data_IF_220188297080
#
_entry.id   IF_220188297080
#
_cell.length_a   1.000
_cell.length_b   1.000
_cell.length_c   1.000
_cell.angle_alpha   90.00
_cell.angle_beta   90.00
_cell.angle_gamma   90.00
#
_symmetry.space_group_name_H-M   'P 1'
#
loop_
_entity.id
_entity.type
_entity.pdbx_description
1 polymer ?
#
# COMPACT_ATOMS: atom_id res chain seq x y z
N UNK A 1 15.45 52.86 -22.71
CA UNK A 1 15.76 52.31 -21.72
C UNK A 1 14.52 50.94 -21.52
N UNK A 2 15.16 50.16 -21.83
CA UNK A 2 14.42 48.89 -21.24
C UNK A 2 14.53 48.86 -19.84
N UNK A 3 13.63 49.26 -18.79
CA UNK A 3 13.79 49.22 -17.13
C UNK A 3 13.86 47.26 -17.14
N UNK A 4 14.75 47.17 -16.55
CA UNK A 4 14.65 45.51 -15.68
C UNK A 4 14.53 45.77 -14.99
N UNK A 5 13.39 45.18 -15.02
CA UNK A 5 12.15 44.99 -13.64
C UNK A 5 12.92 44.01 -12.83
N UNK A 6 13.31 44.46 -11.73
CA UNK A 6 13.88 43.70 -10.66
C UNK A 6 13.19 42.89 -10.30
N UNK A 7 13.15 41.36 -10.96
CA UNK A 7 12.50 40.18 -10.40
C UNK A 7 12.66 39.57 -8.83
N UNK A 8 11.54 40.01 -8.30
CA UNK A 8 11.02 40.50 -7.17
C UNK A 8 11.60 38.81 -6.40
N UNK A 9 11.93 37.94 -5.78
CA UNK A 9 12.00 36.75 -5.14
C UNK A 9 10.97 36.35 -4.76
N UNK A 10 10.26 35.41 -5.43
CA UNK A 10 9.20 34.26 -5.35
C UNK A 10 8.65 34.06 -3.87
N UNK A 11 7.92 35.16 -2.68
CA UNK A 11 7.48 34.34 -1.47
C UNK A 11 6.48 33.77 -1.60
N UNK A 12 6.60 32.88 -0.19
CA UNK A 12 5.35 32.89 0.22
C UNK A 12 5.62 31.43 1.38
N UNK A 13 4.28 30.49 1.84
CA UNK A 13 4.53 29.24 2.31
C UNK A 13 4.40 28.19 2.14
N UNK A 14 5.36 27.07 2.32
CA UNK A 14 5.29 25.97 1.95
C UNK A 14 4.70 24.88 3.09
N UNK A 15 3.48 24.43 2.77
CA UNK A 15 3.00 23.51 4.19
C UNK A 15 3.28 22.38 3.58
N UNK A 16 4.07 21.55 5.07
CA UNK A 16 4.67 20.21 4.74
C UNK A 16 4.77 19.44 6.06
N UNK A 17 4.51 18.10 5.85
CA UNK A 17 5.23 17.54 7.21
C UNK A 17 6.91 17.53 7.06
N UNK A 18 7.28 17.26 8.35
CA UNK A 18 8.88 17.35 8.57
C UNK A 18 9.75 15.92 7.57
N UNK A 19 11.17 16.12 7.65
CA UNK A 19 11.90 15.27 6.62
C UNK A 19 11.10 14.77 5.28
N UNK A 20 10.07 15.32 4.87
CA UNK A 20 9.34 15.15 3.56
C UNK A 20 10.11 15.80 1.88
N UNK A 21 10.99 14.27 1.85
CA UNK A 21 11.80 14.74 0.54
C UNK A 21 11.24 15.05 -1.00
N UNK A 22 9.70 15.48 -0.95
CA UNK A 22 8.67 15.65 -2.06
C UNK A 22 9.01 17.26 -1.88
N UNK A 23 8.87 17.95 -0.31
CA UNK A 23 8.95 19.02 0.01
C UNK A 23 10.53 19.99 -0.36
N UNK A 24 11.43 18.63 0.27
CA UNK A 24 13.25 18.92 -0.19
C UNK A 24 13.21 19.26 -1.57
N UNK A 25 12.47 18.78 -2.69
CA UNK A 25 12.59 19.67 -4.03
C UNK A 25 12.41 20.63 -4.13
N UNK A 26 11.41 21.72 -3.96
CA UNK A 26 10.87 22.76 -3.82
C UNK A 26 12.13 23.99 -2.97
N UNK A 27 12.06 23.09 -1.63
CA UNK A 27 13.62 23.87 -0.89
C UNK A 27 14.71 24.17 -0.90
N UNK A 28 15.06 22.95 -1.94
CA UNK A 28 16.35 23.17 -2.77
C UNK A 28 16.41 24.18 -3.78
N UNK A 29 15.63 24.05 -5.01
CA UNK A 29 15.13 25.28 -5.85
C UNK A 29 15.07 26.62 -5.15
N UNK A 30 14.56 26.71 -3.97
CA UNK A 30 14.32 27.89 -3.05
C UNK A 30 15.80 28.66 -3.02
N UNK A 31 16.68 27.36 -2.81
CA UNK A 31 18.16 28.06 -2.31
C UNK A 31 18.79 28.44 -3.58
N UNK A 32 18.62 27.76 -4.95
CA UNK A 32 18.98 28.43 -5.97
C UNK A 32 18.55 29.07 -6.77
N UNK A 33 17.28 29.55 -6.39
CA UNK A 33 16.57 30.62 -7.13
C UNK A 33 17.08 32.52 -6.27
N UNK A 34 16.91 31.86 -4.83
CA UNK A 34 16.65 32.53 -3.71
C UNK A 34 14.92 33.41 -3.33
N UNK A 35 14.29 32.11 -3.83
CA UNK A 35 12.89 32.29 -3.18
C UNK A 35 13.11 32.22 -1.94
N UNK A 36 11.90 32.81 -1.37
CA UNK A 36 11.53 33.45 0.04
C UNK A 36 10.54 31.95 0.49
N UNK A 37 11.14 31.03 1.43
CA UNK A 37 9.87 30.02 1.75
C UNK A 37 9.75 30.10 3.28
N UNK A 38 8.80 30.51 3.53
CA UNK A 38 7.97 30.00 5.31
C UNK A 38 7.88 28.38 5.07
N UNK A 39 8.64 27.73 5.88
CA UNK A 39 7.88 26.43 6.10
C UNK A 39 6.66 25.96 7.37
N UNK A 40 5.94 26.11 6.94
CA UNK A 40 5.02 25.46 7.97
C UNK A 40 4.97 23.51 7.76
N UNK A 41 5.27 23.48 8.61
CA UNK A 41 5.84 22.33 9.62
C UNK A 41 5.43 21.48 10.59
N UNK A 42 5.09 22.00 11.25
CA UNK A 42 4.60 21.73 12.89
C UNK A 42 3.43 22.86 13.35
N UNK A 43 2.91 22.18 14.61
CA UNK A 43 2.10 23.32 15.37
C UNK A 43 2.27 24.58 15.59
N UNK A 44 1.49 25.60 15.47
CA UNK A 44 0.32 25.62 15.15
C UNK A 44 -0.08 25.64 14.04
N UNK A 45 1.16 26.02 13.23
CA UNK A 45 0.67 26.59 11.25
C UNK A 45 0.35 25.41 10.61
N UNK A 46 0.75 23.78 10.92
CA UNK A 46 0.93 22.68 10.20
C UNK A 46 0.20 21.86 11.44
N UNK A 47 -0.01 21.08 11.44
CA UNK A 47 -0.56 19.72 12.27
C UNK A 47 -0.98 18.26 10.91
N UNK A 48 -0.23 17.49 10.78
CA UNK A 48 -0.77 16.30 9.48
C UNK A 48 -1.79 15.73 9.85
N UNK A 49 -2.65 15.54 8.93
CA UNK A 49 -3.81 14.49 9.09
C UNK A 49 -5.17 15.79 9.67
N UNK A 50 -4.72 16.64 10.04
CA UNK A 50 -5.67 17.88 10.51
C UNK A 50 -5.50 18.97 9.95
N UNK A 51 -4.79 19.81 9.35
CA UNK A 51 -4.70 20.98 8.23
C UNK A 51 -5.19 20.42 7.50
N UNK A 52 -4.46 19.74 6.69
CA UNK A 52 -4.46 19.42 5.20
C UNK A 52 -5.41 18.63 5.02
N UNK A 53 -6.80 18.68 5.96
CA UNK A 53 -8.07 18.00 5.97
C UNK A 53 -9.22 18.96 6.16
N UNK A 54 -8.57 20.21 6.73
CA UNK A 54 -9.72 21.09 7.09
C UNK A 54 -10.72 21.88 6.00
N UNK A 55 -11.63 22.36 5.76
CA UNK A 55 -12.42 23.23 4.70
C UNK A 55 -11.04 24.06 4.44
N UNK A 56 -10.98 25.16 4.89
CA UNK A 56 -10.10 26.30 4.72
C UNK A 56 -8.71 25.58 3.63
N UNK A 57 -7.91 24.74 3.99
CA UNK A 57 -6.83 23.85 3.43
C UNK A 57 -7.54 23.45 2.03
N UNK A 58 -8.51 22.33 2.09
CA UNK A 58 -9.40 21.78 0.77
C UNK A 58 -9.88 22.81 0.08
N UNK A 59 -10.10 24.26 0.38
CA UNK A 59 -10.63 25.10 -0.77
C UNK A 59 -9.36 25.57 -1.45
N UNK A 60 -7.83 25.64 -1.09
CA UNK A 60 -7.08 26.10 -1.99
C UNK A 60 -6.13 24.66 -2.54
N UNK A 61 -6.44 23.66 -2.01
CA UNK A 61 -5.55 22.04 -1.96
C UNK A 61 -6.60 20.95 -1.95
N UNK A 62 -7.34 20.94 -3.04
CA UNK A 62 -8.46 20.39 -2.86
C UNK A 62 -7.90 18.44 -2.65
N UNK A 63 -6.94 18.21 -3.18
CA UNK A 63 -6.80 16.81 -2.70
C UNK A 63 -5.69 16.53 -1.60
N UNK A 64 -6.13 17.65 -0.50
CA UNK A 64 -5.24 17.46 0.78
C UNK A 64 -3.77 17.07 1.06
N UNK A 65 -3.35 16.92 0.24
CA UNK A 65 -1.74 16.41 0.09
C UNK A 65 -0.89 17.11 0.11
N UNK A 66 -0.23 17.40 0.54
CA UNK A 66 1.24 17.96 0.89
C UNK A 66 2.80 17.42 0.09
N UNK A 67 3.38 18.77 -0.56
CA UNK A 67 4.09 19.45 -0.12
C UNK A 67 2.62 20.54 -1.20
N UNK A 68 2.57 21.70 -0.46
CA UNK A 68 1.33 22.47 -0.85
C UNK A 68 1.54 23.81 -0.86
N UNK A 69 2.12 24.47 -1.85
CA UNK A 69 2.26 26.14 -1.59
C UNK A 69 1.25 27.49 -1.83
N UNK A 70 1.33 28.70 -1.03
CA UNK A 70 0.68 29.77 -1.26
C UNK A 70 1.75 30.65 -1.11
N UNK A 71 1.53 31.76 -2.44
CA UNK A 71 2.55 32.70 -2.45
C UNK A 71 1.86 33.88 -1.78
N UNK A 72 2.68 34.91 -1.07
CA UNK A 72 1.90 35.85 -0.56
C UNK A 72 1.39 36.57 -1.64
N UNK A 73 0.82 37.02 -2.44
CA UNK A 73 0.25 37.08 -3.62
C UNK A 73 -1.39 36.33 -3.58
N UNK A 74 -1.35 35.38 -2.70
CA UNK A 74 -2.73 34.35 -2.64
C UNK A 74 -2.52 33.49 -3.67
N UNK A 75 -1.25 33.31 -4.71
CA UNK A 75 -1.31 32.05 -5.64
C UNK A 75 -1.34 31.29 -5.03
N UNK A 76 -2.12 29.86 -5.37
CA UNK A 76 -2.02 28.33 -4.56
C UNK A 76 -1.84 27.46 -5.81
N UNK A 77 -0.80 26.60 -5.04
CA UNK A 77 -0.30 25.80 -6.33
C UNK A 77 0.15 24.27 -5.45
N UNK A 78 -0.36 23.03 -6.02
CA UNK A 78 -0.47 21.65 -5.30
C UNK A 78 0.64 20.83 -6.55
N UNK A 79 1.45 19.59 -6.29
CA UNK A 79 1.77 18.93 -6.80
C UNK A 79 3.43 19.11 -6.70
N UNK A 80 4.08 18.44 -6.00
CA UNK A 80 5.47 18.68 -5.71
C UNK A 80 6.23 19.24 -6.81
N UNK A 81 6.25 18.57 -8.15
CA UNK A 81 7.28 18.96 -8.98
C UNK A 81 6.69 19.96 -9.83
N UNK A 82 5.38 20.94 -9.81
CA UNK A 82 4.94 22.07 -9.90
C UNK A 82 5.37 22.46 -8.94
N UNK A 83 5.28 22.91 -7.66
CA UNK A 83 5.82 24.00 -6.82
C UNK A 83 7.60 23.95 -7.03
N UNK A 84 8.34 23.13 -7.14
CA UNK A 84 9.73 23.11 -7.16
C UNK A 84 9.57 23.80 -8.98
N UNK A 85 9.31 23.43 -10.04
CA UNK A 85 9.17 23.86 -11.26
C UNK A 85 8.72 25.45 -11.22
N UNK A 86 7.62 25.61 -10.87
CA UNK A 86 7.59 27.34 -10.23
C UNK A 86 8.65 28.00 -9.62
N UNK A 87 9.13 27.40 -8.31
CA UNK A 87 10.12 28.27 -7.50
C UNK A 87 11.12 28.54 -7.98
N UNK A 88 11.86 27.67 -9.03
CA UNK A 88 13.19 27.49 -10.04
C UNK A 88 13.32 28.77 -10.69
N UNK A 89 14.83 29.36 -11.05
CA UNK A 89 15.12 29.97 -11.74
C UNK A 89 15.66 29.41 -13.49
N UNK A 90 15.64 30.19 -14.73
CA UNK A 90 15.58 29.40 -16.34
C UNK A 90 16.95 28.20 -15.81
N UNK A 91 18.17 28.42 -15.15
CA UNK A 91 19.05 27.65 -14.96
C UNK A 91 18.63 26.14 -14.80
N UNK A 92 17.84 25.79 -13.52
CA UNK A 92 17.04 25.04 -12.86
C UNK A 92 16.03 24.32 -13.67
N UNK A 93 15.55 25.04 -14.46
CA UNK A 93 14.62 24.44 -15.48
C UNK A 93 14.73 24.16 -16.80
N UNK A 94 16.60 24.74 -16.74
CA UNK A 94 16.68 24.34 -18.56
C UNK A 94 16.93 25.58 -19.46
N UNK A 95 17.44 25.98 -19.59
CA UNK A 95 17.82 27.30 -20.22
C UNK A 95 17.75 27.38 -21.71
N UNK A 96 17.43 25.91 -22.15
CA UNK A 96 16.74 25.56 -23.91
C UNK A 96 15.98 24.89 -24.08
N UNK A 97 15.19 24.89 -25.40
CA UNK A 97 14.27 23.63 -25.09
C UNK A 97 14.70 22.36 -24.70
N UNK A 98 15.36 22.13 -25.35
CA UNK A 98 16.29 20.47 -25.10
C UNK A 98 16.51 20.52 -23.74
N UNK A 99 17.45 21.22 -23.27
CA UNK A 99 17.56 21.13 -21.44
C UNK A 99 16.14 21.06 -21.30
N UNK A 100 15.41 21.66 -21.00
CA UNK A 100 13.70 22.43 -20.55
C UNK A 100 13.23 20.45 -20.53
N UNK A 101 13.24 19.82 -21.99
CA UNK A 101 12.95 18.69 -22.19
C UNK A 101 13.72 17.46 -21.71
N UNK A 102 14.99 17.75 -21.57
CA UNK A 102 15.76 16.64 -20.33
C UNK A 102 15.85 16.54 -18.94
N UNK A 103 15.30 18.04 -18.47
CA UNK A 103 14.90 18.39 -17.24
C UNK A 103 13.76 17.44 -16.84
N UNK A 104 12.29 17.78 -17.65
CA UNK A 104 11.61 16.78 -17.95
C UNK A 104 11.38 15.19 -17.74
N UNK A 105 12.10 15.05 -18.47
CA UNK A 105 12.35 13.74 -18.65
C UNK A 105 12.77 13.11 -17.45
N UNK A 106 13.86 13.53 -17.11
CA UNK A 106 14.51 13.16 -15.52
C UNK A 106 13.24 13.71 -13.94
N UNK A 107 12.70 14.44 -14.22
CA UNK A 107 11.51 14.30 -13.36
C UNK A 107 10.69 13.14 -13.34
N UNK A 108 10.31 12.94 -14.53
CA UNK A 108 9.20 12.30 -14.83
C UNK A 108 9.80 10.79 -14.72
N UNK A 109 11.18 10.56 -15.08
CA UNK A 109 11.66 9.39 -14.62
C UNK A 109 11.93 8.66 -13.34
N UNK A 110 11.86 10.02 -12.44
CA UNK A 110 11.74 9.76 -10.98
C UNK A 110 10.41 9.37 -10.27
N UNK A 111 9.56 9.94 -11.05
CA UNK A 111 7.94 9.74 -10.01
C UNK A 111 7.74 8.16 -10.84
N UNK A 112 7.82 7.70 -11.67
CA UNK A 112 7.55 6.35 -12.78
C UNK A 112 8.90 5.29 -12.46
N UNK A 113 9.92 5.33 -12.29
CA UNK A 113 10.82 4.19 -12.17
C UNK A 113 11.42 4.22 -10.47
N UNK A 114 11.25 5.40 -10.03
CA UNK A 114 12.46 5.81 -9.25
C UNK A 114 11.39 5.49 -7.63
N UNK A 115 10.40 6.28 -7.52
CA UNK A 115 9.80 6.44 -6.32
C UNK A 115 8.85 5.04 -5.77
N UNK A 116 7.88 4.32 -6.98
CA UNK A 116 7.48 2.99 -6.61
C UNK A 116 8.49 2.05 -5.52
N UNK A 117 9.31 1.44 -6.88
CA UNK A 117 10.03 0.79 -5.69
C UNK A 117 11.23 1.41 -4.39
N UNK A 118 11.41 2.21 -4.38
CA UNK A 118 11.79 3.39 -3.38
C UNK A 118 11.00 2.96 -2.91
N UNK A 119 9.56 3.53 -3.17
CA UNK A 119 8.60 3.39 -1.67
C UNK A 119 8.52 2.20 -0.97
N UNK A 120 8.21 1.04 -2.07
CA UNK A 120 7.90 -0.70 -1.35
C UNK A 120 9.65 -1.09 -0.66
N UNK A 121 10.86 -0.78 -1.01
CA UNK A 121 11.61 -0.98 -0.29
C UNK A 121 11.97 -0.69 0.99
N UNK A 122 11.31 0.99 0.71
CA UNK A 122 12.17 1.63 2.12
C UNK A 122 10.80 2.08 3.49
N UNK A 123 9.46 2.07 2.58
CA UNK A 123 8.69 2.23 3.86
C UNK A 123 8.38 1.12 4.79
N UNK A 124 8.64 -0.08 5.12
CA UNK A 124 9.02 -1.09 5.51
C UNK A 124 10.05 -0.51 6.58
N UNK A 125 11.10 -0.36 5.77
CA UNK A 125 12.36 -0.30 7.03
C UNK A 125 11.86 1.62 8.02
N UNK A 126 10.71 1.86 7.88
CA UNK A 126 10.35 3.36 8.48
C UNK A 126 9.14 3.06 9.13
N UNK A 127 8.24 1.62 9.33
CA UNK A 127 7.22 1.41 9.77
C UNK A 127 5.94 2.05 9.37
N UNK A 128 6.35 2.46 7.49
CA UNK A 128 5.28 3.10 6.97
C UNK A 128 4.15 1.87 6.83
N UNK A 129 4.47 1.03 6.21
CA UNK A 129 3.98 -0.22 5.26
C UNK A 129 4.31 -1.26 6.05
N UNK A 130 3.47 -2.73 5.75
CA UNK A 130 4.20 -3.73 6.45
C UNK A 130 4.92 -4.11 5.70
N UNK A 131 6.00 -5.24 5.83
CA UNK A 131 6.70 -5.83 5.24
C UNK A 131 6.41 -7.30 4.10
N UNK A 132 6.32 -6.96 2.93
CA UNK A 132 6.13 -7.92 1.68
C UNK A 132 7.44 -8.34 1.32
N UNK A 133 8.05 -9.70 1.29
CA UNK A 133 9.29 -10.34 0.94
C UNK A 133 9.70 -10.38 -0.46
N UNK A 134 7.97 -10.69 -1.16
CA UNK A 134 7.87 -10.74 -2.90
C UNK A 134 8.09 -8.93 -3.47
N UNK A 135 7.27 -8.47 -2.62
CA UNK A 135 7.30 -6.92 -3.37
C UNK A 135 8.64 -6.46 -3.05
N UNK A 136 9.46 -6.79 -1.71
CA UNK A 136 10.93 -6.55 -1.27
C UNK A 136 11.91 -6.63 -2.37
N UNK A 137 11.56 -7.90 -2.59
CA UNK A 137 13.02 -8.24 -3.90
C UNK A 137 12.50 -7.90 -5.02
N UNK A 138 11.39 -8.08 -5.93
CA UNK A 138 10.87 -7.22 -6.78
C UNK A 138 11.33 -5.56 -6.91
N UNK A 139 11.20 -5.20 -5.55
CA UNK A 139 11.65 -3.61 -6.17
C UNK A 139 13.27 -3.35 -5.93
N UNK A 140 13.82 -4.31 -5.14
CA UNK A 140 15.40 -4.50 -5.28
C UNK A 140 16.10 -4.86 -6.67
N UNK A 141 15.26 -5.17 -7.75
CA UNK A 141 15.77 -5.22 -8.96
C UNK A 141 15.72 -4.22 -9.74
N UNK A 142 14.00 -3.88 -9.11
CA UNK A 142 13.87 -2.39 -9.96
C UNK A 142 14.63 -1.02 -9.79
N UNK A 143 15.46 -1.22 -8.70
CA UNK A 143 16.25 -0.27 -8.38
C UNK A 143 17.53 -0.37 -8.77
N UNK A 144 18.04 -1.70 -9.06
CA UNK A 144 19.02 -2.28 -9.23
C UNK A 144 18.88 -1.47 -10.71
N UNK A 145 18.14 -1.54 -11.59
CA UNK A 145 17.72 -1.23 -12.91
C UNK A 145 17.94 -0.07 -13.31
N UNK A 146 17.12 0.40 -12.03
CA UNK A 146 17.24 2.63 -12.72
C UNK A 146 18.72 2.86 -12.09
N UNK A 147 19.25 2.02 -11.09
CA UNK A 147 20.87 2.57 -10.77
C UNK A 147 21.46 2.27 -12.34
N UNK A 148 21.77 1.19 -13.01
CA UNK A 148 22.22 1.31 -13.78
C UNK A 148 22.39 1.79 -15.21
N UNK A 149 20.89 2.68 -15.36
CA UNK A 149 20.91 3.39 -16.42
C UNK A 149 21.32 4.79 -15.95
N UNK A 150 21.00 5.40 -14.47
CA UNK A 150 21.78 6.43 -14.04
C UNK A 150 23.53 6.23 -13.88
N UNK A 151 23.85 4.90 -13.92
CA UNK A 151 25.00 4.76 -13.83
C UNK A 151 26.06 4.87 -15.36
N UNK A 152 25.15 4.59 -16.05
CA UNK A 152 25.74 4.56 -17.29
C UNK A 152 25.54 6.12 -18.17
N UNK A 153 24.52 6.83 -17.86
CA UNK A 153 24.04 8.47 -18.45
C UNK A 153 25.67 9.42 -17.55
N UNK A 154 25.76 9.20 -16.19
CA UNK A 154 26.27 9.45 -15.58
C UNK A 154 27.74 9.68 -16.11
N UNK A 155 28.42 8.24 -16.73
CA UNK A 155 29.83 7.75 -16.98
C UNK A 155 30.82 9.12 -17.33
N UNK A 156 30.03 9.73 -17.84
CA UNK A 156 31.00 11.29 -18.92
C UNK A 156 30.13 12.47 -18.80
N UNK A 157 29.47 12.53 -17.26
CA UNK A 157 28.78 13.97 -16.95
C UNK A 157 28.52 14.03 -15.62
N UNK A 158 28.99 15.25 -15.42
CA UNK A 158 28.86 15.76 -13.84
C UNK A 158 27.38 16.04 -12.94
N UNK A 159 26.68 15.81 -13.80
CA UNK A 159 24.89 16.08 -13.55
C UNK A 159 24.15 15.70 -14.71
N UNK A 160 23.02 15.17 -14.23
CA UNK A 160 21.92 14.99 -15.49
C UNK A 160 21.59 15.80 -16.55
N UNK A 161 22.18 16.80 -16.16
CA UNK A 161 21.54 17.78 -17.48
C UNK A 161 22.32 19.34 -17.35
N UNK A 162 23.56 19.79 -18.76
CA UNK A 162 23.61 20.37 -19.00
C UNK A 162 25.16 21.11 -18.34
N UNK A 163 25.68 20.17 -17.46
CA UNK A 163 27.17 20.19 -16.74
C UNK A 163 27.00 21.01 -15.49
N UNK A 164 25.37 21.24 -15.16
CA UNK A 164 25.12 22.11 -13.77
C UNK A 164 23.90 21.74 -12.85
N UNK A 165 24.01 22.02 -11.96
CA UNK A 165 22.53 21.10 -10.92
C UNK A 165 21.51 22.26 -11.85
N UNK A 166 20.33 21.03 -12.28
CA UNK A 166 19.26 21.51 -12.76
C UNK A 166 18.13 20.84 -11.45
N UNK A 167 16.82 20.68 -12.10
CA UNK A 167 15.88 20.13 -11.51
C UNK A 167 15.68 18.67 -11.57
N UNK A 168 16.28 18.22 -12.49
CA UNK A 168 16.66 16.99 -12.72
C UNK A 168 17.50 16.23 -11.44
N UNK A 169 18.27 16.94 -11.51
CA UNK A 169 19.29 16.72 -10.24
C UNK A 169 19.00 16.94 -8.89
N UNK A 170 17.89 17.46 -8.16
CA UNK A 170 17.60 18.07 -7.39
C UNK A 170 16.54 16.51 -7.12
N UNK A 171 15.48 16.49 -8.47
CA UNK A 171 13.81 15.86 -8.16
C UNK A 171 14.82 13.97 -7.92
N UNK A 172 15.96 13.49 -8.63
CA UNK A 172 16.31 12.37 -8.46
C UNK A 172 17.04 12.20 -7.30
N UNK A 173 18.09 12.88 -6.68
CA UNK A 173 18.45 13.40 -5.27
C UNK A 173 17.88 12.74 -4.59
N UNK A 174 16.37 13.90 -4.89
CA UNK A 174 15.36 13.90 -3.55
C UNK A 174 14.60 12.35 -3.38
N UNK A 175 14.54 11.47 -4.73
CA UNK A 175 13.83 10.42 -4.99
C UNK A 175 14.69 9.24 -4.30
N UNK A 176 15.85 9.31 -4.66
CA UNK A 176 16.98 8.03 -4.16
C UNK A 176 17.20 8.56 -2.59
N UNK A 177 17.03 9.60 -1.72
CA UNK A 177 17.84 10.17 -0.39
C UNK A 177 17.29 8.87 0.36
N UNK A 178 16.33 8.52 0.74
CA UNK A 178 15.87 7.42 1.48
C UNK A 178 16.29 6.05 1.04
N UNK A 179 16.37 5.76 0.05
CA UNK A 179 17.13 4.36 -0.43
C UNK A 179 18.53 4.38 0.41
N UNK A 180 19.67 5.75 -0.11
CA UNK A 180 20.97 5.67 0.33
C UNK A 180 21.37 5.66 2.14
N UNK A 181 19.80 6.78 2.39
CA UNK A 181 19.98 6.49 3.97
C UNK A 181 19.74 4.90 4.72
N UNK A 182 18.87 4.35 4.42
CA UNK A 182 18.54 3.21 5.12
C UNK A 182 18.62 1.88 4.22
N UNK A 183 18.82 1.45 2.90
CA UNK A 183 19.05 0.17 2.20
C UNK A 183 20.13 0.32 1.09
N UNK A 184 20.65 1.45 0.88
CA UNK A 184 21.85 0.90 -0.32
C UNK A 184 23.21 0.83 0.78
N UNK A 185 23.70 -0.38 1.14
CA UNK A 185 24.74 -0.22 1.65
C UNK A 185 25.47 -0.86 0.71
N UNK A 186 26.83 -0.51 1.36
CA UNK A 186 28.34 -0.52 0.61
C UNK A 186 28.12 -1.45 -0.48
N UNK A 187 27.84 -3.20 -0.21
CA UNK A 187 27.67 -4.00 -1.43
C UNK A 187 26.74 -3.49 -2.45
N UNK A 188 25.95 -2.94 -2.14
CA UNK A 188 24.67 -2.92 -2.96
C UNK A 188 24.83 -2.14 -3.54
N UNK A 189 25.40 -1.04 -3.51
CA UNK A 189 26.38 0.96 -4.62
C UNK A 189 27.30 0.41 -5.00
N UNK A 190 28.08 -0.92 -4.72
CA UNK A 190 29.53 -0.69 -5.01
C UNK A 190 29.37 -1.18 -6.84
N UNK A 191 28.44 -1.64 -7.81
CA UNK A 191 28.39 -1.82 -8.83
C UNK A 191 28.21 -0.24 -9.56
N UNK A 192 27.67 0.52 -8.98
CA UNK A 192 27.28 1.76 -9.32
C UNK A 192 27.90 3.48 -8.47
N UNK A 193 29.26 3.07 -9.29
CA UNK A 193 30.21 4.29 -8.93
C UNK A 193 30.14 5.69 -9.44
N UNK A 194 29.49 5.49 -10.30
CA UNK A 194 28.92 6.96 -11.34
C UNK A 194 27.78 7.55 -10.23
N UNK A 195 26.65 7.18 -10.05
CA UNK A 195 26.04 7.24 -9.15
C UNK A 195 25.86 7.28 -7.97
N UNK A 196 27.07 6.69 -7.12
CA UNK A 196 27.63 7.19 -6.15
C UNK A 196 28.11 8.45 -6.15
N UNK A 197 28.96 8.50 -7.08
CA UNK A 197 29.76 10.23 -6.85
C UNK A 197 28.71 11.52 -7.49
N UNK A 198 27.97 11.15 -8.23
CA UNK A 198 27.04 12.14 -8.30
C UNK A 198 26.61 12.52 -7.38
N UNK A 199 25.50 11.16 -5.98
CA UNK A 199 24.92 11.35 -5.29
C UNK A 199 25.33 12.73 -4.12
N UNK A 200 26.94 12.08 -4.06
CA UNK A 200 27.44 12.83 -3.10
C UNK A 200 28.06 14.03 -3.36
N UNK A 201 27.96 14.23 -5.13
CA UNK A 201 28.61 15.63 -5.68
C UNK A 201 27.28 16.35 -5.35
N UNK A 202 26.33 16.20 -5.66
CA UNK A 202 24.96 16.82 -5.07
C UNK A 202 24.54 16.98 -3.81
N UNK A 203 24.34 16.37 -3.03
CA UNK A 203 23.75 16.31 -1.41
C UNK A 203 25.06 17.03 -0.54
N UNK A 204 26.55 17.03 -1.44
CA UNK A 204 27.51 18.21 -0.70
C UNK A 204 26.99 19.63 -0.99
N UNK A 205 26.29 19.73 -1.97
CA UNK A 205 26.44 21.20 -2.36
C UNK A 205 25.66 22.19 -1.39
N UNK A 206 25.91 23.24 -1.59
CA UNK A 206 25.57 24.66 0.05
C UNK A 206 24.42 24.38 -0.19
N UNK A 207 23.62 24.39 -0.83
CA UNK A 207 21.91 24.77 -1.56
C UNK A 207 21.31 23.37 -0.89
N UNK A 208 22.07 22.47 -1.42
CA UNK A 208 21.80 20.74 -0.89
C UNK A 208 21.69 20.41 0.90
N UNK A 209 22.75 21.04 1.30
CA UNK A 209 23.11 20.47 2.52
C UNK A 209 22.59 22.03 3.81
N UNK A 210 22.03 22.75 3.09
CA UNK A 210 21.54 24.00 3.70
C UNK A 210 20.09 23.40 4.26
N UNK A 211 19.27 22.11 2.96
CA UNK A 211 17.92 22.05 3.26
C UNK A 211 18.35 20.05 3.74
N UNK A 212 19.13 19.71 3.10
CA UNK A 212 19.15 18.03 3.66
C UNK A 212 19.82 17.86 4.85
N UNK A 213 20.68 18.48 5.69
CA UNK A 213 21.91 18.29 6.61
C UNK A 213 22.80 17.70 5.93
N UNK A 214 23.32 17.29 7.40
CA UNK A 214 24.67 16.06 7.02
C UNK A 214 24.06 14.52 6.57
N UNK A 215 23.78 14.48 5.16
CA UNK A 215 23.66 12.41 4.82
C UNK A 215 24.32 11.81 4.93
N UNK A 216 24.29 11.15 6.29
CA UNK A 216 25.14 9.78 6.65
C UNK A 216 24.50 8.48 5.32
N UNK A 217 25.39 7.93 4.53
CA UNK A 217 25.04 6.85 3.90
C UNK A 217 24.41 5.72 4.61
N UNK A 218 24.15 4.80 4.41
CA UNK A 218 23.51 3.25 4.52
C UNK A 218 24.71 2.66 5.12
N UNK A 219 24.81 2.31 6.27
CA UNK A 219 26.01 1.28 6.75
C UNK A 219 26.13 -0.25 6.18
N UNK A 220 24.24 -0.63 6.67
CA UNK A 220 23.62 -2.04 7.14
C UNK A 220 22.65 -1.68 6.70
N UNK A 221 21.87 -2.08 5.54
CA UNK A 221 20.74 -2.14 5.19
C UNK A 221 19.43 -2.35 6.35
N UNK A 222 18.66 -1.59 6.50
CA UNK A 222 17.74 -1.64 7.64
C UNK A 222 16.80 -2.57 7.72
N UNK A 223 16.23 -3.12 8.03
CA UNK A 223 15.00 -3.96 8.32
C UNK A 223 14.15 -3.95 8.65
N UNK A 224 12.99 -3.99 8.49
CA UNK A 224 11.40 -3.99 9.29
C UNK A 224 11.17 -3.76 10.48
N UNK A 225 10.55 -2.75 11.07
CA UNK A 225 10.64 -2.72 12.52
C UNK A 225 9.17 -2.86 13.19
N UNK A 226 8.50 -3.86 13.36
CA UNK A 226 7.11 -3.85 13.97
C UNK A 226 6.50 -3.17 15.40
N UNK A 227 7.46 -2.35 15.82
CA UNK A 227 7.68 -1.73 17.26
C UNK A 227 7.31 -0.33 16.42
N UNK A 228 8.26 0.08 15.30
CA UNK A 228 8.00 1.68 14.52
C UNK A 228 6.45 1.46 13.82
N UNK A 229 5.81 0.50 13.38
CA UNK A 229 5.02 0.01 12.52
C UNK A 229 3.63 0.35 13.54
N UNK A 230 3.95 -0.23 14.43
CA UNK A 230 2.38 -0.04 15.70
C UNK A 230 2.61 1.50 16.14
N UNK A 231 3.72 2.15 16.54
CA UNK A 231 3.60 3.39 16.59
C UNK A 231 3.53 4.36 15.57
N UNK A 232 3.58 4.16 14.14
CA UNK A 232 2.76 5.15 13.21
C UNK A 232 1.31 5.07 12.70
N UNK A 233 0.76 3.86 13.01
CA UNK A 233 -0.34 3.59 12.97
C UNK A 233 -1.75 4.81 14.28
N UNK A 234 -2.81 5.20 13.80
CA UNK A 234 -3.21 6.19 14.16
C UNK A 234 -3.83 5.54 15.73
N UNK A 235 -3.78 5.76 16.66
CA UNK A 235 -4.04 5.52 17.40
C UNK A 235 -5.70 6.45 17.93
N UNK A 236 -6.35 4.89 17.98
CA UNK A 236 -8.17 5.46 18.13
C UNK A 236 -8.57 6.23 19.12
N UNK A 237 -9.00 7.51 18.61
CA UNK A 237 -9.31 8.26 19.69
C UNK A 237 -10.56 7.67 20.53
N UNK A 238 -10.03 7.65 21.72
CA UNK A 238 -11.98 7.01 22.39
C UNK A 238 -13.15 8.23 22.37
N UNK A 239 -13.94 7.72 22.17
CA UNK A 239 -15.61 8.38 21.74
C UNK A 239 -15.38 9.45 22.81
N UNK A 240 -15.71 10.63 23.33
CA UNK A 240 -15.81 11.87 24.24
C UNK A 240 -16.75 11.08 24.67
N UNK A 241 -16.88 11.20 26.40
CA UNK A 241 -18.09 10.71 26.81
C UNK A 241 -19.38 12.08 27.02
N UNK A 242 -19.87 11.81 25.74
CA UNK A 242 -21.38 12.61 26.25
C UNK A 242 -21.39 13.05 27.38
N UNK A 243 -21.24 14.09 28.01
CA UNK A 243 -22.57 15.29 29.00
C UNK A 243 -23.58 14.34 29.00
N UNK A 244 -24.39 14.13 29.79
CA UNK A 244 -25.80 14.59 30.03
C UNK A 244 -26.26 14.94 31.02
N UNK A 245 -26.82 16.57 30.49
CA UNK A 245 -27.59 17.15 31.94
C UNK A 245 -29.21 16.78 31.72
N UNK A 246 -29.46 17.73 32.45
CA UNK A 246 -30.95 17.39 33.17
C UNK A 246 -31.33 15.58 33.72
N UNK A 247 -31.90 16.00 35.22
CA UNK A 247 -32.93 15.95 35.63
C UNK A 247 -34.41 15.12 35.66
N UNK A 248 -34.97 14.65 36.17
CA UNK A 248 -35.44 14.92 37.85
C UNK A 248 -35.77 14.07 38.64
N UNK A 249 -36.16 14.12 39.93
CA UNK A 249 -36.83 13.13 40.87
C UNK A 249 -37.15 11.89 40.92
N UNK A 250 -37.44 11.13 42.51
CA UNK A 250 -37.70 10.38 42.51
C UNK A 250 -37.92 8.77 43.84
N UNK A 251 -37.34 8.95 44.84
CA UNK A 251 -37.18 8.46 46.29
C UNK A 251 -37.56 6.73 46.19
N UNK A 252 -36.39 6.47 47.41
CA UNK A 252 -36.66 5.58 48.32
C UNK A 252 -36.40 3.94 47.92
N UNK A 253 -34.94 3.39 49.10
CA UNK A 253 -35.34 2.40 50.15
C UNK A 253 -35.35 0.54 48.97
N UNK A 254 -33.98 -0.14 49.40
CA UNK A 254 -34.17 -0.82 50.44
C UNK A 254 -32.57 -1.80 50.29
N UNK A 255 -31.97 -2.47 51.00
CA UNK A 255 -30.45 -2.70 51.76
C UNK A 255 -30.63 -4.32 51.50
N UNK A 256 -29.06 -4.50 51.68
CA UNK A 256 -28.22 -5.69 51.15
C UNK A 256 -28.25 -7.00 51.64
N UNK A 257 -27.23 -8.12 50.78
CA UNK A 257 -26.40 -8.95 51.19
C UNK A 257 -25.88 -9.28 50.15
N UNK A 258 -24.31 -9.10 51.00
CA UNK A 258 -23.57 -10.28 50.88
C UNK A 258 -22.81 -10.93 50.22
N UNK A 259 -21.56 -10.74 49.87
CA UNK A 259 -20.29 -11.33 50.42
C UNK A 259 -20.26 -12.60 50.97
N UNK A 260 -19.31 -13.58 50.30
CA UNK A 260 -18.98 -14.77 50.59
C UNK A 260 -18.35 -15.65 49.31
N UNK A 261 -17.98 -16.23 49.04
CA UNK A 261 -15.67 -16.49 49.73
C UNK A 261 -15.29 -16.13 48.87
N UNK A 262 -14.48 -15.53 49.36
CA UNK A 262 -12.74 -15.96 48.07
C UNK A 262 -12.28 -17.10 48.74
N UNK A 263 -11.50 -18.29 48.06
CA UNK A 263 -10.08 -18.90 48.56
C UNK A 263 -10.69 -20.35 48.63
N UNK A 264 -10.41 -21.45 47.76
CA UNK A 264 -9.51 -22.44 48.18
C UNK A 264 -8.91 -22.82 46.60
N UNK A 265 -7.94 -23.90 46.64
CA UNK A 265 -7.06 -24.55 45.74
C UNK A 265 -6.41 -23.22 44.90
N UNK A 266 -5.14 -22.91 45.42
CA UNK A 266 -3.66 -23.17 44.44
C UNK A 266 -3.11 -24.45 45.55
N UNK A 267 -2.04 -25.08 44.31
CA UNK A 267 -1.55 -26.36 45.22
C UNK A 267 -2.25 -27.75 45.37
N UNK A 268 -1.65 -28.58 44.07
CA UNK A 268 -0.55 -29.03 44.39
C UNK A 268 0.11 -29.61 43.01
N UNK A 269 1.53 -30.27 43.13
CA UNK A 269 2.42 -30.84 42.06
C UNK A 269 2.77 -32.31 42.06
N UNK A 270 3.39 -32.89 40.86
CA UNK A 270 3.96 -32.69 40.27
C UNK A 270 5.09 -33.74 39.48
N UNK A 271 4.38 -33.48 37.64
CA UNK A 271 5.44 -34.53 37.20
C UNK A 271 6.09 -34.03 35.82
N UNK A 272 6.54 -34.18 35.43
CA UNK A 272 7.23 -33.82 33.58
C UNK A 272 8.27 -35.09 33.14
N UNK A 273 8.35 -35.39 31.72
CA UNK A 273 9.28 -34.62 30.88
C UNK A 273 9.30 -33.97 29.53
N UNK A 274 9.98 -32.59 29.41
CA UNK A 274 10.83 -32.63 28.54
C UNK A 274 10.51 -32.18 26.38
N UNK A 275 10.45 -31.57 26.55
CA UNK A 275 11.13 -31.23 24.47
C UNK A 275 9.83 -31.08 24.06
N UNK A 276 8.79 -30.08 23.31
CA UNK A 276 9.71 -29.13 22.19
C UNK A 276 9.11 -27.33 22.65
N UNK A 277 9.46 -26.96 21.85
CA UNK A 277 9.59 -25.33 22.42
C UNK A 277 8.56 -24.05 21.40
N UNK A 278 7.50 -24.02 22.09
CA UNK A 278 6.42 -23.26 21.14
C UNK A 278 6.56 -21.59 20.75
N UNK A 279 6.47 -21.54 19.50
CA UNK A 279 6.49 -20.22 19.05
C UNK A 279 5.65 -18.87 20.21
N UNK A 280 6.20 -18.02 20.40
CA UNK A 280 5.84 -16.82 20.82
C UNK A 280 4.53 -16.15 20.00
N UNK A 281 4.85 -16.49 18.40
CA UNK A 281 4.21 -15.59 17.27
C UNK A 281 2.54 -16.33 17.53
N UNK A 282 2.32 -17.46 18.13
CA UNK A 282 1.12 -17.84 18.70
C UNK A 282 0.23 -17.07 19.55
N UNK A 283 1.11 -16.55 20.78
CA UNK A 283 0.78 -15.81 21.63
C UNK A 283 0.62 -14.20 21.69
N UNK A 284 1.25 -14.10 20.28
CA UNK A 284 0.89 -12.53 19.90
C UNK A 284 -0.21 -12.65 19.57
N UNK A 285 -0.31 -13.21 18.19
CA UNK A 285 -1.81 -13.29 17.19
C UNK A 285 -3.03 -13.90 18.76
N UNK A 286 -3.14 -13.89 19.77
CA UNK A 286 -4.34 -14.27 20.41
C UNK A 286 -4.78 -13.08 21.24
N UNK A 287 -3.96 -11.64 20.89
CA UNK A 287 -4.37 -10.67 21.79
C UNK A 287 -4.58 -9.27 20.79
N UNK A 288 -4.81 -9.23 19.82
CA UNK A 288 -5.24 -8.40 18.84
C UNK A 288 -7.19 -7.99 19.83
N UNK A 289 -7.49 -6.59 20.17
CA UNK A 289 -8.67 -6.65 20.65
C UNK A 289 -9.61 -6.56 19.60
N UNK A 290 -10.50 -7.95 19.43
CA UNK A 290 -11.53 -8.10 18.23
C UNK A 290 -12.60 -7.11 18.02
N UNK A 291 -12.16 -6.94 16.30
CA UNK A 291 -13.38 -6.42 15.92
C UNK A 291 -14.22 -7.13 15.75
N UNK A 292 -15.57 -6.59 15.74
CA UNK A 292 -16.83 -7.89 15.86
C UNK A 292 -16.40 -8.40 14.55
N UNK A 293 -16.56 -9.78 14.51
CA UNK A 293 -15.81 -10.83 13.44
C UNK A 293 -17.42 -10.58 12.49
N UNK A 294 -17.88 -10.25 11.49
CA UNK A 294 -18.76 -9.96 10.27
C UNK A 294 -19.23 -11.85 11.05
N UNK A 295 -18.80 -12.89 10.53
CA UNK A 295 -19.73 -14.24 10.71
C UNK A 295 -19.86 -14.53 11.82
N UNK A 296 -19.87 -13.83 13.24
CA UNK A 296 -19.79 -13.97 14.41
C UNK A 296 -20.98 -14.54 14.96
N UNK A 297 -22.71 -14.17 14.09
CA UNK A 297 -23.84 -14.47 14.15
C UNK A 297 -23.73 -15.48 13.40
N UNK A 298 -22.90 -16.52 12.74
CA UNK A 298 -23.65 -17.63 12.42
C UNK A 298 -23.23 -19.07 13.13
N UNK A 299 -23.63 -19.77 12.68
CA UNK A 299 -23.05 -21.19 13.65
C UNK A 299 -21.69 -21.78 13.11
N UNK A 300 -21.48 -22.59 14.01
CA UNK A 300 -19.96 -23.18 13.68
C UNK A 300 -20.07 -24.45 12.96
N UNK A 301 -19.92 -24.07 11.76
CA UNK A 301 -19.33 -24.90 10.50
C UNK A 301 -18.72 -26.22 10.67
N UNK A 302 -19.09 -27.38 10.99
CA UNK A 302 -18.32 -28.49 10.55
C UNK A 302 -16.95 -28.71 9.47
N UNK A 303 -16.88 -27.63 8.49
CA UNK A 303 -16.26 -27.62 7.39
C UNK A 303 -14.99 -26.28 7.83
N UNK A 304 -13.33 -27.62 7.46
CA UNK A 304 -12.55 -26.82 8.22
C UNK A 304 -11.44 -26.15 6.62
N UNK A 305 -12.26 -25.33 6.07
CA UNK A 305 -11.49 -24.29 4.87
C UNK A 305 -9.95 -24.54 5.42
N UNK A 306 -9.64 -24.27 5.91
CA UNK A 306 -7.81 -24.39 5.98
C UNK A 306 -7.35 -25.78 5.77
N UNK A 307 -8.04 -26.87 6.40
CA UNK A 307 -7.34 -28.01 5.45
C UNK A 307 -7.94 -28.61 4.30
N UNK A 308 -9.13 -27.59 3.97
CA UNK A 308 -9.21 -27.93 2.41
C UNK A 308 -8.49 -27.84 1.60
N UNK A 309 -7.91 -25.88 2.08
CA UNK A 309 -6.94 -25.76 1.42
C UNK A 309 -5.39 -25.95 1.16
N UNK A 310 -5.16 -26.97 1.79
CA UNK A 310 -3.79 -27.80 2.45
C UNK A 310 -4.26 -28.58 1.50
N UNK A 311 -5.31 -29.51 1.79
CA UNK A 311 -5.23 -30.35 0.91
C UNK A 311 -5.32 -30.24 -1.02
N UNK A 312 -6.25 -29.47 -1.08
CA UNK A 312 -5.71 -28.62 -2.48
C UNK A 312 -4.40 -27.89 -2.91
N UNK A 313 -3.89 -27.60 -2.32
CA UNK A 313 -2.20 -27.28 -2.37
C UNK A 313 -1.35 -28.33 -2.46
N UNK A 314 -1.34 -29.38 -2.06
CA UNK A 314 -0.53 -30.63 -1.81
C UNK A 314 -1.10 -32.02 -2.39
N UNK A 315 -2.05 -32.28 -3.06
CA UNK A 315 -2.40 -33.48 -3.19
C UNK A 315 -2.52 -33.25 -4.32
N UNK A 316 -3.85 -34.30 -5.48
CA UNK A 316 -4.31 -34.34 -6.76
C UNK A 316 -5.63 -33.59 -6.40
N UNK A 317 -6.09 -32.56 -7.24
CA UNK A 317 -7.52 -31.78 -7.20
C UNK A 317 -8.92 -32.70 -7.68
N UNK A 318 -8.38 -33.69 -8.63
CA UNK A 318 -9.36 -34.55 -9.38
C UNK A 318 -9.94 -35.79 -8.41
N UNK A 319 -8.37 -36.37 -8.11
CA UNK A 319 -8.26 -38.10 -7.26
C UNK A 319 -8.47 -37.48 -6.10
N UNK A 320 -8.36 -36.70 -5.26
CA UNK A 320 -8.16 -36.52 -3.25
C UNK A 320 -9.00 -35.20 -3.02
N UNK A 321 -8.72 -33.82 -3.56
CA UNK A 321 -9.17 -32.51 -2.92
C UNK A 321 -10.54 -32.50 -3.13
N UNK A 322 -11.31 -33.39 -4.50
CA UNK A 322 -12.35 -32.61 -4.84
C UNK A 322 -12.95 -33.96 -4.14
N UNK A 323 -12.93 -35.23 -4.06
CA UNK A 323 -13.52 -35.94 -3.22
C UNK A 323 -13.79 -35.80 -1.58
N UNK A 324 -12.74 -34.62 -1.22
CA UNK A 324 -12.28 -34.57 0.21
C UNK A 324 -13.34 -33.08 0.17
N UNK A 325 -13.07 -32.24 -0.75
CA UNK A 325 -14.27 -31.24 -0.57
C UNK A 325 -15.62 -31.47 -0.27
N UNK A 326 -16.41 -32.58 -0.98
CA UNK A 326 -17.77 -32.68 -1.39
C UNK A 326 -18.22 -34.03 -0.09
N UNK A 327 -17.07 -34.50 0.40
CA UNK A 327 -17.70 -35.51 1.73
C UNK A 327 -17.22 -34.22 3.11
N UNK A 328 -16.68 -33.54 3.16
CA UNK A 328 -16.95 -32.27 4.00
C UNK A 328 -17.27 -31.14 4.30
N UNK A 329 -18.28 -31.00 2.76
CA UNK A 329 -19.00 -29.78 2.67
C UNK A 329 -20.10 -29.35 3.37
N UNK A 330 -19.70 -28.57 4.33
CA UNK A 330 -21.00 -28.06 5.13
C UNK A 330 -22.17 -27.02 4.29
N UNK A 331 -23.07 -27.69 4.03
CA UNK A 331 -24.58 -26.94 3.40
C UNK A 331 -25.05 -25.66 4.05
N UNK A 332 -25.11 -25.98 4.70
CA UNK A 332 -25.78 -24.59 5.79
C UNK A 332 -24.60 -23.69 6.54
N UNK A 333 -23.47 -24.49 6.43
CA UNK A 333 -22.40 -23.46 6.99
C UNK A 333 -21.61 -22.40 5.83
N UNK A 334 -21.58 -23.00 4.30
CA UNK A 334 -21.08 -22.56 3.21
C UNK A 334 -21.90 -22.09 1.86
N UNK A 335 -21.62 -21.31 0.78
CA UNK A 335 -22.18 -21.42 -0.28
C UNK A 335 -21.36 -21.03 -1.60
N UNK A 336 -22.00 -21.29 -2.75
CA UNK A 336 -20.96 -21.60 -3.52
C UNK A 336 -21.53 -20.67 -4.72
N UNK A 337 -20.79 -20.11 -5.33
CA UNK A 337 -21.23 -18.36 -5.90
C UNK A 337 -20.36 -18.52 -7.34
N UNK A 338 -21.07 -18.55 -8.41
CA UNK A 338 -20.73 -18.48 -9.95
C UNK A 338 -20.29 -17.01 -10.16
N UNK A 339 -19.23 -16.58 -10.57
CA UNK A 339 -18.83 -14.72 -10.81
C UNK A 339 -18.51 -14.55 -12.56
N UNK A 340 -18.94 -13.56 -12.88
CA UNK A 340 -18.86 -13.26 -14.16
C UNK A 340 -18.62 -11.85 -14.62
N UNK A 341 -17.55 -11.47 -14.92
CA UNK A 341 -16.53 -10.04 -15.24
C UNK A 341 -18.27 -9.24 -16.25
N UNK A 342 -18.35 -8.15 -15.47
CA UNK A 342 -19.83 -6.96 -16.69
C UNK A 342 -19.08 -6.69 -17.93
N UNK A 343 -17.73 -6.45 -17.67
CA UNK A 343 -17.19 -5.47 -18.99
C UNK A 343 -15.36 -6.19 -19.66
N UNK A 344 -16.03 -7.22 -20.32
CA UNK A 344 -15.29 -7.69 -21.56
C UNK A 344 -14.43 -6.91 -22.20
N UNK A 345 -15.04 -5.67 -23.07
CA UNK A 345 -14.39 -4.95 -23.97
C UNK A 345 -13.02 -4.24 -23.57
N UNK A 346 -13.03 -4.10 -21.80
CA UNK A 346 -11.79 -3.41 -21.01
C UNK A 346 -10.94 -4.32 -21.14
N UNK A 347 -10.80 -5.71 -21.32
CA UNK A 347 -9.82 -7.08 -21.54
C UNK A 347 -9.49 -7.02 -22.62
N UNK A 348 -8.22 -6.24 -23.18
CA UNK A 348 -7.59 -6.09 -24.42
C UNK A 348 -6.84 -6.71 -24.22
N UNK A 349 -6.00 -6.82 -23.14
CA UNK A 349 -4.72 -7.13 -23.02
C UNK A 349 -4.74 -8.89 -21.95
N UNK A 350 -4.60 -10.05 -22.06
CA UNK A 350 -4.68 -11.05 -21.20
C UNK A 350 -3.79 -10.50 -19.80
N UNK A 351 -2.61 -10.34 -20.15
CA UNK A 351 -1.60 -10.04 -18.80
C UNK A 351 -2.72 -9.17 -18.22
N UNK A 352 -2.79 -7.64 -18.56
CA UNK A 352 -3.26 -6.71 -18.04
C UNK A 352 -5.22 -7.30 -16.97
N UNK A 353 -5.50 -8.22 -17.59
CA UNK A 353 -6.76 -8.69 -17.81
C UNK A 353 -6.30 -9.83 -15.94
N UNK A 354 -5.47 -10.81 -16.39
CA UNK A 354 -4.67 -11.39 -14.74
C UNK A 354 -4.29 -10.00 -14.35
N UNK A 355 -3.80 -9.51 -14.47
CA UNK A 355 -2.97 -8.50 -13.07
C UNK A 355 -4.54 -7.92 -12.43
N UNK A 356 -5.42 -7.83 -13.00
CA UNK A 356 -6.61 -7.30 -12.36
C UNK A 356 -7.15 -8.43 -11.59
N UNK A 357 -7.57 -9.63 -11.76
CA UNK A 357 -7.44 -10.68 -10.91
C UNK A 357 -6.89 -10.54 -9.58
N UNK A 358 -5.28 -10.38 -10.09
CA UNK A 358 -4.16 -10.14 -8.80
C UNK A 358 -4.69 -9.42 -7.41
N UNK A 359 -4.95 -8.42 -8.78
CA UNK A 359 -5.54 -7.02 -7.14
C UNK A 359 -6.52 -7.00 -6.40
N UNK A 360 -7.44 -7.73 -6.89
CA UNK A 360 -8.66 -7.97 -6.15
C UNK A 360 -8.27 -9.22 -5.68
N UNK A 361 -7.64 -10.30 -5.81
CA UNK A 361 -7.17 -10.85 -4.49
C UNK A 361 -6.62 -9.81 -3.32
N UNK A 362 -5.37 -9.21 -3.28
CA UNK A 362 -5.06 -8.71 -2.78
C UNK A 362 -5.87 -7.85 -1.73
N UNK A 363 -6.45 -7.28 -2.46
CA UNK A 363 -7.70 -6.03 -1.73
C UNK A 363 -8.43 -7.21 -0.85
N UNK A 364 -9.09 -8.23 -0.80
CA UNK A 364 -9.69 -9.28 -0.49
C UNK A 364 -8.74 -10.11 0.51
N UNK A 365 -7.65 -10.01 0.80
CA UNK A 365 -6.89 -10.82 1.95
C UNK A 365 -7.62 -11.14 3.14
N UNK A 366 -8.26 -9.99 3.90
CA UNK A 366 -8.89 -9.78 4.90
C UNK A 366 -9.74 -11.19 4.92
N UNK A 367 -10.11 -11.35 4.19
CA UNK A 367 -11.85 -12.55 3.76
C UNK A 367 -10.98 -13.90 3.34
N UNK A 368 -9.86 -13.76 3.27
CA UNK A 368 -9.17 -14.84 2.95
C UNK A 368 -9.26 -16.15 4.11
N UNK A 369 -8.95 -15.65 4.76
CA UNK A 369 -9.59 -16.86 6.31
C UNK A 369 -10.87 -17.59 6.48
N UNK A 370 -11.68 -17.42 5.44
CA UNK A 370 -13.04 -17.94 5.55
C UNK A 370 -14.06 -17.64 3.83
N UNK A 371 -13.26 -17.51 2.93
CA UNK A 371 -13.49 -17.78 1.57
C UNK A 371 -12.17 -18.70 0.65
N UNK A 372 -12.57 -19.18 -0.28
CA UNK A 372 -11.80 -20.01 -1.00
C UNK A 372 -12.39 -20.00 -2.68
N UNK A 373 -11.27 -19.03 -3.51
CA UNK A 373 -12.29 -19.13 -5.18
C UNK A 373 -11.47 -19.69 -6.36
N UNK A 374 -11.69 -20.30 -7.06
CA UNK A 374 -11.08 -20.27 -8.30
C UNK A 374 -11.28 -19.51 -9.20
N UNK A 375 -10.55 -18.34 -10.15
CA UNK A 375 -11.29 -17.28 -10.92
C UNK A 375 -10.06 -17.67 -12.39
N UNK A 376 -10.97 -17.67 -12.87
CA UNK A 376 -10.00 -17.95 -14.90
C UNK A 376 -10.53 -17.00 -15.61
N UNK A 377 -9.14 -16.49 -16.07
CA UNK A 377 -9.12 -15.95 -17.48
C UNK A 377 -9.69 -16.67 -18.76
N UNK A 378 -10.40 -16.51 -19.64
CA UNK A 378 -10.55 -17.54 -21.15
C UNK A 378 -10.38 -16.32 -22.45
N UNK A 379 -10.44 -16.91 -23.35
CA UNK A 379 -9.96 -16.65 -24.53
C UNK A 379 -8.59 -15.72 -24.97
N UNK A 380 -8.53 -14.70 -25.82
CA UNK A 380 -7.41 -14.21 -26.20
C UNK A 380 -7.27 -12.73 -26.30
N UNK A 381 -6.12 -12.11 -26.66
CA UNK A 381 -6.19 -10.92 -26.34
C UNK A 381 -7.40 -9.97 -27.19
N UNK A 382 -7.72 -8.87 -27.02
CA UNK A 382 -8.86 -8.33 -27.09
C UNK A 382 -10.25 -9.22 -27.54
N UNK A 383 -10.47 -10.21 -27.26
CA UNK A 383 -11.86 -11.37 -26.90
C UNK A 383 -11.30 -11.97 -25.56
N UNK A 384 -11.26 -11.49 -24.73
CA UNK A 384 -11.03 -12.29 -23.57
C UNK A 384 -12.37 -12.04 -22.64
N UNK A 385 -12.59 -13.03 -21.53
CA UNK A 385 -13.54 -12.83 -20.53
C UNK A 385 -13.21 -13.59 -19.12
N UNK A 386 -13.33 -13.44 -18.16
CA UNK A 386 -13.35 -13.72 -16.69
C UNK A 386 -14.41 -14.03 -15.69
N UNK A 387 -14.26 -15.76 -15.28
CA UNK A 387 -15.24 -16.04 -14.91
C UNK A 387 -14.73 -16.26 -13.50
N UNK A 388 -16.05 -16.85 -12.90
CA UNK A 388 -15.15 -18.00 -11.35
C UNK A 388 -15.70 -18.48 -10.43
N UNK A 389 -15.37 -19.74 -9.69
CA UNK A 389 -16.41 -20.05 -8.81
C UNK A 389 -16.19 -19.44 -7.54
N UNK A 390 -16.43 -19.22 -6.23
CA UNK A 390 -15.99 -18.52 -5.01
C UNK A 390 -16.94 -19.05 -4.62
N UNK A 391 -16.76 -19.67 -3.25
CA UNK A 391 -17.28 -20.58 -1.76
C UNK A 391 -16.80 -19.67 -0.78
N UNK A 392 -17.78 -19.41 -0.19
CA UNK A 392 -17.91 -18.34 1.28
C UNK A 392 -18.62 -18.78 2.20
N UNK A 393 -18.26 -18.53 3.16
CA UNK A 393 -18.91 -18.65 4.92
C UNK A 393 -20.01 -18.23 5.32
N UNK A 394 -21.66 -18.54 4.84
CA UNK A 394 -22.79 -18.11 4.97
C UNK A 394 -23.37 -18.49 3.94
N UNK A 395 -24.84 -17.89 4.13
CA UNK A 395 -25.64 -18.54 2.88
C UNK A 395 -26.28 -17.23 2.02
N UNK A 396 -25.49 -16.03 2.28
CA UNK A 396 -25.37 -14.83 2.02
C UNK A 396 -23.98 -14.59 1.19
N UNK A 397 -24.18 -13.42 0.12
CA UNK A 397 -23.15 -12.86 -0.74
C UNK A 397 -22.04 -12.20 0.39
N UNK A 398 -20.56 -12.83 0.63
CA UNK A 398 -19.52 -12.15 1.47
C UNK A 398 -19.13 -10.69 1.19
N UNK A 399 -19.49 -10.19 0.17
CA UNK A 399 -19.28 -8.43 0.17
C UNK A 399 -20.10 -8.18 0.48
N UNK A 400 -21.40 -7.94 0.79
CA UNK A 400 -21.72 -7.23 1.35
C UNK A 400 -22.17 -7.01 3.33
N UNK A 401 -21.58 -8.01 3.45
CA UNK A 401 -21.03 -7.85 4.83
C UNK A 401 -19.98 -7.20 5.81
N UNK A 402 -19.50 -6.45 4.89
CA UNK A 402 -18.58 -5.24 5.13
C UNK A 402 -18.41 -4.37 3.68
N UNK A 403 -18.13 -3.10 4.43
CA UNK A 403 -17.93 -2.03 3.30
C UNK A 403 -16.47 -2.18 2.62
N UNK A 404 -15.47 -2.85 3.55
CA UNK A 404 -13.75 -2.88 3.24
C UNK A 404 -13.79 -4.15 2.12
N UNK A 405 -15.00 -4.99 1.88
CA UNK A 405 -15.10 -5.79 0.71
C UNK A 405 -15.78 -5.60 -0.64
N UNK A 406 -16.34 -4.64 -0.60
CA UNK A 406 -17.28 -4.41 -1.76
C UNK A 406 -16.32 -3.68 -2.55
N UNK A 407 -15.00 -3.48 -2.80
CA UNK A 407 -14.00 -3.52 -3.90
C UNK A 407 -13.83 -4.29 -4.93
N UNK A 408 -14.71 -3.85 -6.01
CA UNK A 408 -14.19 -4.47 -7.15
C UNK A 408 -15.66 -5.56 -7.71
N UNK A 409 -16.67 -5.42 -6.07
CA UNK A 409 -17.48 -6.73 -6.26
C UNK A 409 -18.84 -6.65 -7.43
N UNK A 410 -19.04 -4.97 -7.46
CA UNK A 410 -20.12 -4.31 -8.41
C UNK A 410 -19.60 -4.47 -9.94
N UNK A 411 -18.19 -4.94 -10.17
CA UNK A 411 -17.80 -5.13 -11.61
C UNK A 411 -18.22 -6.51 -12.22
N UNK A 412 -18.50 -7.28 -11.36
CA UNK A 412 -18.79 -9.01 -11.32
C UNK A 412 -20.21 -8.96 -11.43
N UNK A 413 -20.72 -9.75 -12.32
CA UNK A 413 -22.24 -10.44 -12.02
C UNK A 413 -22.25 -12.34 -10.79
N UNK A 414 -23.06 -12.02 -9.75
CA UNK A 414 -22.81 -13.05 -9.24
C UNK A 414 -24.35 -13.77 -9.17
N UNK A 415 -24.26 -15.50 -9.20
CA UNK A 415 -25.45 -16.09 -9.44
C UNK A 415 -24.62 -17.58 -8.08
N UNK A 416 -25.90 -17.15 -7.01
CA UNK A 416 -25.68 -18.47 -6.21
C UNK A 416 -26.02 -19.63 -7.09
N UNK A 417 -25.19 -20.62 -6.59
CA UNK A 417 -25.41 -21.81 -7.29
C UNK A 417 -25.99 -23.17 -6.35
N UNK A 418 -26.65 -23.88 -6.96
CA UNK A 418 -27.58 -25.01 -6.14
C UNK A 418 -26.59 -26.00 -5.88
N UNK A 419 -26.27 -26.87 -4.60
CA UNK A 419 -25.18 -27.52 -4.06
C UNK A 419 -25.24 -29.05 -5.07
N UNK A 420 -26.69 -29.26 -4.65
CA UNK A 420 -27.59 -30.33 -5.28
C UNK A 420 -27.35 -31.01 -7.02
N UNK A 421 -27.39 -29.75 -7.23
CA UNK A 421 -27.22 -29.61 -9.03
C UNK A 421 -26.26 -29.80 -9.71
N UNK A 422 -26.23 -30.99 -10.51
CA UNK A 422 -25.45 -31.28 -11.78
C UNK A 422 -24.17 -30.19 -12.38
N UNK A 423 -25.17 -29.50 -12.77
CA UNK A 423 -24.66 -27.64 -13.12
C UNK A 423 -23.32 -27.27 -12.24
N UNK A 424 -23.78 -27.64 -11.19
CA UNK A 424 -22.63 -26.75 -9.77
C UNK A 424 -21.41 -27.68 -9.97
N UNK A 425 -21.68 -28.93 -9.49
CA UNK A 425 -20.76 -30.40 -9.40
C UNK A 425 -19.66 -30.30 -11.02
N UNK A 426 -20.21 -30.12 -11.90
CA UNK A 426 -19.78 -30.09 -13.49
C UNK A 426 -18.81 -28.37 -13.12
N UNK A 427 -18.95 -27.25 -12.36
CA UNK A 427 -18.64 -26.32 -12.73
C UNK A 427 -17.73 -26.04 -11.73
N UNK A 428 -17.84 -26.98 -10.60
CA UNK A 428 -17.00 -27.13 -9.47
C UNK A 428 -16.07 -27.52 -9.64
N UNK A 429 -16.19 -28.95 -10.46
CA UNK A 429 -14.64 -29.59 -10.87
C UNK A 429 -13.86 -28.88 -12.07
N UNK A 430 -14.59 -28.33 -12.75
CA UNK A 430 -14.06 -27.79 -14.03
C UNK A 430 -12.95 -26.87 -13.61
N UNK A 431 -13.67 -25.55 -12.92
CA UNK A 431 -13.15 -24.74 -12.49
C UNK A 431 -11.83 -24.94 -11.40
N UNK A 432 -12.01 -26.14 -10.62
CA UNK A 432 -11.08 -26.23 -9.15
C UNK A 432 -9.87 -27.44 -10.28
N UNK A 433 -10.21 -28.10 -10.81
CA UNK A 433 -9.27 -28.58 -11.77
C UNK A 433 -8.47 -27.65 -12.71
N UNK A 434 -9.12 -26.74 -13.29
CA UNK A 434 -8.93 -25.92 -14.59
C UNK A 434 -8.91 -26.50 -16.11
N UNK A 435 -9.39 -28.13 -15.52
CA UNK A 435 -9.46 -28.90 -16.62
C UNK A 435 -11.04 -28.95 -16.90
N UNK A 436 -11.81 -28.97 -18.40
CA UNK A 436 -13.29 -29.00 -18.62
C UNK A 436 -13.46 -28.71 -20.14
N UNK A 437 -14.81 -28.97 -20.49
CA UNK A 437 -15.28 -27.98 -21.72
C UNK A 437 -15.72 -26.86 -21.67
N UNK A 438 -16.32 -26.19 -20.76
CA UNK A 438 -16.86 -24.85 -19.81
C UNK A 438 -17.72 -24.25 -20.64
N UNK A 439 -18.60 -25.10 -20.87
CA UNK A 439 -19.68 -24.69 -22.03
C UNK A 439 -20.57 -23.85 -21.74
N UNK A 440 -20.41 -23.30 -20.80
CA UNK A 440 -21.33 -21.82 -20.63
C UNK A 440 -20.64 -20.79 -20.75
N UNK A 441 -19.07 -20.78 -21.22
CA UNK A 441 -18.01 -19.90 -21.30
C UNK A 441 -18.24 -19.52 -23.08
N UNK A 442 -18.11 -20.61 -23.66
CA UNK A 442 -17.77 -21.24 -24.96
C UNK A 442 -16.61 -20.52 -25.28
N UNK A 443 -15.32 -20.30 -24.61
CA UNK A 443 -14.50 -19.70 -24.69
C UNK A 443 -13.03 -20.52 -24.26
N UNK A 444 -11.94 -20.70 -24.79
CA UNK A 444 -10.83 -21.55 -24.74
C UNK A 444 -10.03 -21.26 -22.96
N UNK A 445 -9.76 -22.11 -22.48
CA UNK A 445 -9.08 -21.71 -21.15
C UNK A 445 -7.57 -21.03 -21.43
N UNK A 446 -7.21 -19.73 -20.82
CA UNK A 446 -5.97 -19.16 -21.13
C UNK A 446 -5.50 -19.30 -19.51
N UNK A 447 -5.70 -18.89 -18.69
CA UNK A 447 -4.67 -18.65 -17.40
C UNK A 447 -6.26 -18.51 -15.95
N UNK A 448 -5.95 -19.88 -14.93
CA UNK A 448 -6.13 -20.28 -13.66
C UNK A 448 -5.85 -19.24 -12.94
N UNK A 449 -6.13 -18.61 -11.53
CA UNK A 449 -5.67 -18.49 -9.86
C UNK A 449 -6.30 -18.58 -9.25
N UNK A 450 -5.64 -19.04 -8.19
CA UNK A 450 -6.92 -19.74 -6.55
C UNK A 450 -6.27 -18.44 -5.69
N UNK A 451 -7.88 -18.21 -5.26
CA UNK A 451 -8.20 -17.45 -3.94
C UNK A 451 -7.95 -18.36 -2.99
N UNK A 452 -6.63 -18.21 -2.01
CA UNK A 452 -6.74 -19.33 -0.77
C UNK A 452 -6.09 -18.51 0.45
#
# INVERSE_FOLDING_TARGET
>A
MIISAVNTPLSGTLYTYPENWRAFKAQIAAQYSGARLKIASASPAFTFGQTNRSPAFLSNFPLGKVPAYQGDDGFCLFESNAIAHYLSNDALRGSTPQASAQVLQWVSFADSEIIPPASAWVFPTLGIMQFNKQATEQAKEEVKRVLAILNQHLNTRTFLVGERVSLADITVVCSLLWLYKQVLEPAFRQPYPNVSRWFLTCVNQPQFKAILGEVKLCEKMAQFDAKKFAEMQPKKEAPAKKEKSGKEGGKQQQQPQQQEKKEKKKEEKKAAPAEEEMDECEAVLASEPKAKDPFAHLPKSSFVMDEFKRKYSNEDTLAVALPYFWDHFDREGFSIWYAEYRFPEELTMSFMSCNLITGMFQRLDKLRKNAFASVILFGTNNDSCISGIWVFRGQELAFTLSEDWQIDYESYTWRKLDVDSEECKTMVKEYFAWEGEFKHVGKPFNQGKIFK
#
